data_IF_058546108221
#
_entry.id   IF_058546108221
#
_cell.length_a   1.000
_cell.length_b   1.000
_cell.length_c   1.000
_cell.angle_alpha   90.00
_cell.angle_beta   90.00
_cell.angle_gamma   90.00
#
_symmetry.space_group_name_H-M   'P 1'
#
loop_
_entity.id
_entity.type
_entity.pdbx_description
1 polymer ?
#
# COMPACT_ATOMS: atom_id res chain seq x y z
N UNK A 1 22.25 -4.51 7.39
CA UNK A 1 22.02 -6.13 8.03
C UNK A 1 22.45 -5.97 9.65
N UNK A 2 21.43 -6.05 10.52
CA UNK A 2 21.34 -5.70 11.89
C UNK A 2 21.85 -7.35 12.21
N UNK A 3 23.20 -7.44 12.14
CA UNK A 3 23.54 -8.68 12.95
C UNK A 3 22.99 -8.90 14.02
N UNK A 4 22.36 -10.09 14.27
CA UNK A 4 21.74 -10.37 15.48
C UNK A 4 22.91 -11.32 16.37
N UNK A 5 23.68 -10.39 17.66
CA UNK A 5 24.87 -10.75 18.59
C UNK A 5 24.00 -12.51 19.02
N UNK A 6 25.06 -13.00 19.09
CA UNK A 6 24.96 -14.13 20.60
C UNK A 6 24.07 -13.67 21.89
N UNK A 7 24.81 -12.85 21.80
CA UNK A 7 24.09 -11.70 23.38
C UNK A 7 22.56 -12.14 23.27
N UNK A 8 22.48 -10.82 21.89
CA UNK A 8 20.70 -10.78 21.48
C UNK A 8 19.95 -11.92 21.45
N UNK A 9 20.86 -12.82 21.11
CA UNK A 9 19.72 -14.33 21.15
C UNK A 9 19.76 -15.36 21.99
N UNK A 10 20.56 -14.90 23.20
CA UNK A 10 20.09 -15.28 24.58
C UNK A 10 19.33 -14.21 25.27
N UNK A 11 18.91 -12.97 24.93
CA UNK A 11 18.30 -12.21 25.71
C UNK A 11 16.48 -12.38 25.39
N UNK A 12 16.60 -12.81 23.81
CA UNK A 12 15.53 -13.02 23.60
C UNK A 12 14.95 -14.24 23.79
N UNK A 13 15.64 -15.78 24.11
CA UNK A 13 15.40 -16.92 24.31
C UNK A 13 15.18 -16.62 26.07
N UNK A 14 15.59 -15.79 26.89
CA UNK A 14 15.35 -15.60 27.96
C UNK A 14 14.00 -15.10 28.37
N UNK A 15 13.32 -14.12 27.04
CA UNK A 15 12.69 -13.41 27.32
C UNK A 15 10.99 -14.47 26.81
N UNK A 16 11.35 -15.14 25.90
CA UNK A 16 10.57 -16.12 25.44
C UNK A 16 10.47 -17.96 26.36
N UNK A 17 11.50 -18.03 27.48
CA UNK A 17 11.45 -19.35 28.20
C UNK A 17 10.26 -18.55 29.14
N UNK A 18 9.94 -17.40 29.54
CA UNK A 18 8.96 -16.97 30.63
C UNK A 18 7.24 -17.30 30.33
N UNK A 19 7.20 -17.23 28.99
CA UNK A 19 6.19 -17.17 27.79
C UNK A 19 5.35 -18.52 27.92
N UNK A 20 4.90 -18.93 29.00
CA UNK A 20 3.97 -19.81 29.14
C UNK A 20 2.40 -19.34 28.60
N UNK A 21 2.19 -19.70 27.33
CA UNK A 21 1.51 -19.09 26.13
C UNK A 21 0.17 -20.07 26.58
N UNK A 22 -0.10 -20.41 27.74
CA UNK A 22 -1.45 -21.24 27.99
C UNK A 22 -1.83 -20.11 28.92
N UNK A 23 -2.67 -19.28 28.36
CA UNK A 23 -3.63 -17.96 29.35
C UNK A 23 -4.25 -19.31 29.34
N UNK A 24 -5.30 -19.28 30.82
CA UNK A 24 -6.19 -20.41 30.89
C UNK A 24 -7.59 -19.41 30.16
N UNK A 25 -8.35 -20.08 29.19
CA UNK A 25 -9.24 -19.61 28.32
C UNK A 25 -10.39 -18.79 29.60
N UNK A 26 -10.41 -17.53 29.34
CA UNK A 26 -11.19 -16.63 30.29
C UNK A 26 -12.41 -17.56 29.80
N UNK A 27 -13.58 -17.40 31.24
CA UNK A 27 -14.18 -18.17 31.27
C UNK A 27 -15.65 -17.32 29.81
N UNK A 28 -16.03 -18.09 29.16
CA UNK A 28 -17.18 -17.45 28.14
C UNK A 28 -18.18 -16.92 28.52
N UNK A 29 -18.32 -15.65 28.68
CA UNK A 29 -19.01 -14.59 29.36
C UNK A 29 -19.71 -14.12 28.38
N UNK A 30 -21.35 -14.40 28.23
CA UNK A 30 -22.14 -14.11 27.17
C UNK A 30 -21.75 -12.81 26.93
N UNK A 31 -21.52 -12.19 25.97
CA UNK A 31 -21.33 -10.96 25.23
C UNK A 31 -22.17 -9.87 26.02
N UNK A 32 -21.62 -9.27 27.07
CA UNK A 32 -22.43 -8.21 27.73
C UNK A 32 -23.28 -6.49 26.82
N UNK A 33 -24.37 -6.50 26.83
CA UNK A 33 -24.77 -5.45 26.10
C UNK A 33 -23.48 -4.40 25.25
N UNK A 34 -23.36 -4.91 23.83
CA UNK A 34 -22.19 -4.10 23.60
C UNK A 34 -22.37 -2.93 23.76
N UNK A 35 -21.08 -1.85 24.28
CA UNK A 35 -21.28 -0.27 24.28
C UNK A 35 -22.14 0.39 22.81
N UNK A 36 -22.46 1.30 23.08
CA UNK A 36 -23.11 2.09 21.81
C UNK A 36 -21.83 2.78 21.12
N UNK A 37 -21.69 2.16 19.49
CA UNK A 37 -20.74 3.10 19.21
C UNK A 37 -20.93 4.64 19.05
N UNK A 38 -19.87 5.19 19.51
CA UNK A 38 -19.83 7.01 19.63
C UNK A 38 -19.69 7.51 18.18
N UNK A 39 -20.59 8.56 17.90
CA UNK A 39 -21.35 9.16 17.03
C UNK A 39 -19.70 9.23 16.32
N UNK A 40 -19.71 9.56 15.03
CA UNK A 40 -18.97 9.54 14.15
C UNK A 40 -18.60 11.19 14.24
N UNK A 41 -16.95 11.11 14.71
CA UNK A 41 -16.62 12.75 14.69
C UNK A 41 -16.82 13.20 13.34
N UNK A 42 -17.27 14.45 13.50
CA UNK A 42 -16.96 15.45 12.28
C UNK A 42 -16.35 16.52 12.31
N UNK A 43 -15.43 16.95 11.00
CA UNK A 43 -14.68 18.07 11.00
C UNK A 43 -15.13 19.29 11.13
N UNK A 44 -15.27 20.46 11.58
CA UNK A 44 -15.06 21.49 11.30
C UNK A 44 -15.35 22.03 10.43
N UNK A 45 -16.49 22.83 9.56
CA UNK A 45 -16.50 23.49 8.14
C UNK A 45 -15.08 24.34 7.77
N UNK A 46 -14.33 24.95 9.00
CA UNK A 46 -13.32 26.01 9.05
C UNK A 46 -12.59 25.20 8.64
N UNK A 47 -12.03 24.44 9.47
CA UNK A 47 -11.31 23.52 9.87
C UNK A 47 -10.52 22.88 8.57
N UNK A 48 -11.63 22.28 7.97
CA UNK A 48 -11.56 21.28 6.93
C UNK A 48 -11.16 22.36 5.33
N UNK A 49 -11.81 23.57 5.40
CA UNK A 49 -11.30 24.75 4.52
C UNK A 49 -10.02 24.88 4.48
N UNK A 50 -9.59 25.11 5.65
CA UNK A 50 -8.12 25.45 5.75
C UNK A 50 -7.31 24.43 5.51
N UNK A 51 -7.60 23.04 5.57
CA UNK A 51 -6.94 21.76 5.34
C UNK A 51 -6.59 21.65 3.56
N UNK A 52 -8.16 21.83 3.09
CA UNK A 52 -7.82 22.17 1.49
C UNK A 52 -7.19 23.45 1.24
N UNK A 53 -7.01 24.15 1.31
CA UNK A 53 -6.48 25.87 1.02
C UNK A 53 -4.61 25.67 1.06
N UNK A 54 -4.35 24.53 2.30
CA UNK A 54 -3.17 24.16 2.33
C UNK A 54 -2.72 23.30 1.46
N UNK A 55 -3.28 22.29 1.76
CA UNK A 55 -3.13 21.18 0.60
C UNK A 55 -2.84 21.31 -0.38
N UNK A 56 -3.78 22.42 -1.22
CA UNK A 56 -3.19 23.06 -2.60
C UNK A 56 -2.45 24.03 -2.27
N UNK A 57 -2.21 24.62 -1.89
CA UNK A 57 -0.46 25.50 -1.57
C UNK A 57 0.27 24.44 -1.98
N UNK A 58 0.41 23.20 -1.08
CA UNK A 58 1.70 22.64 -1.62
C UNK A 58 1.85 21.48 -2.39
N UNK A 59 0.48 21.19 -3.35
CA UNK A 59 0.49 20.29 -4.09
C UNK A 59 0.57 21.51 -5.31
N UNK A 60 0.32 22.40 -5.47
CA UNK A 60 1.00 23.56 -6.61
C UNK A 60 1.93 23.70 -7.35
N UNK A 61 2.98 22.93 -6.15
CA UNK A 61 4.33 23.11 -5.88
C UNK A 61 4.73 21.83 -6.57
N UNK A 62 3.77 20.41 -6.78
CA UNK A 62 4.26 19.34 -7.20
C UNK A 62 5.04 19.21 -8.53
N UNK A 63 6.05 18.87 -8.72
CA UNK A 63 6.93 18.10 -10.04
C UNK A 63 7.28 17.09 -10.22
N UNK A 64 7.41 16.52 -11.33
CA UNK A 64 6.75 16.64 -12.43
C UNK A 64 4.80 16.91 -12.77
N UNK A 65 4.04 16.42 -11.54
CA UNK A 65 2.46 16.10 -11.53
C UNK A 65 2.06 16.74 -10.41
N UNK A 66 0.67 17.74 -10.51
CA UNK A 66 0.03 17.82 -8.94
C UNK A 66 -0.10 16.30 -8.19
N UNK A 67 0.01 15.64 -8.96
CA UNK A 67 -0.22 13.97 -7.92
C UNK A 67 1.20 14.05 -7.19
N UNK A 68 2.05 14.51 -7.35
CA UNK A 68 3.52 14.17 -6.55
C UNK A 68 3.26 13.77 -5.29
N UNK A 69 2.77 14.92 -4.31
CA UNK A 69 2.58 14.84 -3.20
C UNK A 69 1.11 14.23 -2.46
N UNK A 70 0.24 13.68 -3.41
CA UNK A 70 -1.15 13.03 -3.27
C UNK A 70 -0.51 12.28 -1.74
N UNK A 71 0.30 11.11 -1.64
CA UNK A 71 0.07 10.33 -1.24
C UNK A 71 0.62 10.58 0.14
N UNK A 72 1.78 11.45 0.23
CA UNK A 72 2.27 12.52 1.13
C UNK A 72 0.76 13.06 2.18
N UNK A 73 0.51 14.08 1.47
CA UNK A 73 -0.83 15.02 1.91
C UNK A 73 -1.79 14.08 2.67
N UNK A 74 -2.14 13.00 1.91
CA UNK A 74 -3.28 12.09 2.71
C UNK A 74 -2.40 11.27 3.81
N UNK A 75 -1.41 11.10 3.93
CA UNK A 75 -0.33 10.14 5.22
C UNK A 75 -0.93 11.67 6.04
N UNK A 76 0.14 12.26 6.11
CA UNK A 76 0.21 13.78 6.68
C UNK A 76 -1.39 14.06 7.57
N UNK A 77 -2.33 14.36 6.59
CA UNK A 77 -3.58 14.45 7.35
C UNK A 77 -4.46 13.26 7.94
N UNK A 78 -3.91 12.45 7.42
CA UNK A 78 -4.46 11.24 8.29
C UNK A 78 -3.69 10.81 9.30
N UNK A 79 -2.34 10.73 9.50
CA UNK A 79 -1.83 10.53 10.91
C UNK A 79 -1.96 11.92 12.13
N UNK A 80 -2.15 13.20 11.19
CA UNK A 80 -2.48 14.22 12.43
C UNK A 80 -3.74 14.05 12.74
N UNK A 81 -4.91 13.34 12.26
CA UNK A 81 -6.47 13.15 12.57
C UNK A 81 -6.37 11.92 13.93
N UNK A 82 -5.47 10.74 13.44
CA UNK A 82 -5.22 9.66 14.55
C UNK A 82 -4.78 10.21 15.37
N UNK A 83 -3.30 10.90 15.86
CA UNK A 83 -3.26 11.68 16.86
C UNK A 83 -3.78 12.36 17.76
N UNK A 84 -5.62 12.84 17.61
CA UNK A 84 -6.22 13.61 17.97
C UNK A 84 -7.26 12.46 18.38
N UNK A 85 -6.98 11.56 18.33
CA UNK A 85 -8.28 10.45 18.64
C UNK A 85 -9.23 10.06 17.57
N UNK A 86 -8.85 10.38 16.44
CA UNK A 86 -10.10 10.18 15.42
C UNK A 86 -9.80 8.67 15.38
N UNK A 87 -11.09 7.46 15.05
CA UNK A 87 -10.16 6.12 14.66
C UNK A 87 -9.57 6.33 13.09
N UNK A 88 -8.97 5.09 12.53
CA UNK A 88 -8.11 5.03 11.65
C UNK A 88 -8.57 5.38 10.08
N UNK A 89 -10.29 4.83 10.20
CA UNK A 89 -11.20 4.81 8.82
C UNK A 89 -11.79 6.22 8.86
N UNK A 90 -12.08 6.64 10.31
CA UNK A 90 -12.80 8.09 9.70
C UNK A 90 -11.45 9.52 9.18
N UNK A 91 -10.50 9.12 10.09
CA UNK A 91 -9.58 9.63 9.63
C UNK A 91 -8.85 9.50 8.15
N UNK A 92 -8.81 8.36 7.54
CA UNK A 92 -8.63 7.98 6.15
C UNK A 92 -9.67 8.83 5.10
N UNK A 93 -10.68 8.89 5.97
CA UNK A 93 -12.26 8.57 4.58
C UNK A 93 -11.97 10.67 4.83
N UNK A 94 -11.32 10.89 5.78
CA UNK A 94 -11.20 12.88 6.06
C UNK A 94 -10.26 12.99 4.93
N UNK A 95 -9.01 12.49 5.15
CA UNK A 95 -7.70 12.22 4.69
C UNK A 95 -7.86 12.50 3.00
N UNK A 96 -8.88 11.16 2.44
CA UNK A 96 -9.09 11.37 0.99
C UNK A 96 -10.30 12.21 0.62
N UNK A 97 -11.10 12.69 1.19
CA UNK A 97 -12.11 13.82 0.81
C UNK A 97 -11.22 15.23 0.90
N UNK A 98 -10.45 15.58 1.84
CA UNK A 98 -9.68 16.71 1.78
C UNK A 98 -8.43 17.06 0.44
N UNK A 99 -7.86 16.04 -0.31
CA UNK A 99 -6.87 15.68 -1.22
C UNK A 99 -7.64 15.41 -2.38
N UNK A 100 -9.00 14.69 -2.07
CA UNK A 100 -9.81 15.08 -4.07
C UNK A 100 -10.43 16.41 -3.81
N UNK A 101 -11.00 16.83 -2.60
CA UNK A 101 -11.23 18.16 -3.11
C UNK A 101 -10.38 19.19 -3.33
N UNK A 102 -9.04 19.16 -3.04
CA UNK A 102 -7.87 19.65 -3.65
C UNK A 102 -7.84 19.81 -5.00
N UNK A 103 -7.43 17.83 -5.44
CA UNK A 103 -7.32 17.84 -6.41
C UNK A 103 -8.43 18.56 -7.47
N UNK A 104 -9.74 18.10 -7.26
CA UNK A 104 -10.43 18.73 -8.25
C UNK A 104 -10.49 20.45 -8.10
N UNK A 105 -10.11 21.02 -7.01
CA UNK A 105 -10.13 22.69 -7.31
C UNK A 105 -8.89 22.74 -8.42
N UNK A 106 -7.35 21.88 -7.99
CA UNK A 106 -6.52 22.65 -9.02
C UNK A 106 -7.02 21.92 -10.38
N UNK A 107 -8.01 21.50 -10.72
CA UNK A 107 -8.56 20.99 -11.92
C UNK A 107 -7.63 19.69 -12.73
N UNK A 108 -7.15 18.84 -11.59
CA UNK A 108 -6.24 17.64 -11.60
C UNK A 108 -7.46 16.50 -12.51
N UNK A 109 -7.19 16.09 -13.97
CA UNK A 109 -8.02 14.89 -14.05
C UNK A 109 -7.07 13.65 -13.81
N UNK A 110 -7.78 12.31 -13.28
CA UNK A 110 -6.82 11.30 -13.02
C UNK A 110 -7.20 10.59 -14.59
N UNK A 111 -5.42 10.22 -15.12
CA UNK A 111 -5.58 9.25 -16.05
C UNK A 111 -6.44 7.56 -15.70
N UNK A 112 -7.02 7.44 -17.26
CA UNK A 112 -7.65 6.51 -16.94
C UNK A 112 -7.07 4.96 -16.41
N UNK A 113 -7.73 3.83 -16.57
CA UNK A 113 -6.42 2.64 -16.19
C UNK A 113 -6.09 2.35 -17.42
N UNK A 114 -6.39 2.83 -18.54
CA UNK A 114 -5.34 2.71 -19.38
C UNK A 114 -4.59 3.49 -19.57
N UNK A 115 -4.47 4.73 -19.69
CA UNK A 115 -3.96 5.79 -19.32
C UNK A 115 -3.12 5.86 -18.51
N UNK A 116 -3.12 5.56 -17.51
CA UNK A 116 -1.89 4.91 -16.36
C UNK A 116 -1.02 4.11 -16.61
N UNK A 117 -1.22 3.35 -17.59
CA UNK A 117 -0.33 2.27 -18.31
C UNK A 117 0.74 2.50 -18.54
N UNK A 118 2.31 2.09 -18.30
CA UNK A 118 3.35 2.56 -19.14
C UNK A 118 3.69 2.65 -20.37
N UNK A 119 2.50 1.50 -20.95
CA UNK A 119 2.41 1.21 -22.51
C UNK A 119 1.82 2.57 -23.00
N UNK A 120 0.68 3.40 -22.64
CA UNK A 120 0.26 4.24 -22.64
C UNK A 120 0.86 5.71 -22.69
N UNK A 121 1.97 5.90 -21.73
CA UNK A 121 2.91 7.05 -21.48
C UNK A 121 3.88 7.20 -22.03
N UNK A 122 4.46 6.08 -22.55
CA UNK A 122 6.00 6.34 -23.15
C UNK A 122 5.37 6.13 -24.73
N UNK A 123 5.81 7.93 -25.49
CA UNK A 123 5.33 7.90 -27.06
C UNK A 123 6.33 6.69 -28.00
N UNK A 124 5.45 6.11 -28.22
CA UNK A 124 6.45 4.78 -29.06
C UNK A 124 6.58 3.83 -28.19
N UNK A 125 6.32 2.53 -28.43
CA UNK A 125 6.74 1.34 -27.74
C UNK A 125 8.41 1.30 -28.03
N UNK A 126 8.82 2.27 -27.01
CA UNK A 126 10.16 2.41 -26.77
C UNK A 126 10.43 1.08 -26.10
N UNK A 127 10.84 -0.17 -26.75
CA UNK A 127 11.42 -1.41 -26.18
C UNK A 127 12.31 -0.60 -25.00
N UNK A 128 11.91 -0.62 -23.79
CA UNK A 128 12.89 -0.63 -22.25
C UNK A 128 13.94 -1.66 -22.58
N UNK A 129 15.35 -1.03 -23.56
CA UNK A 129 16.77 -2.02 -23.21
C UNK A 129 16.54 -2.34 -21.90
N UNK A 130 16.18 -3.53 -21.75
CA UNK A 130 16.57 -4.14 -20.48
C UNK A 130 18.09 -4.86 -20.71
N UNK A 131 19.07 -3.92 -19.59
CA UNK A 131 20.67 -4.40 -19.70
C UNK A 131 20.21 -5.80 -18.79
N UNK A 132 19.18 -5.94 -18.07
CA UNK A 132 19.41 -7.42 -17.23
C UNK A 132 17.87 -8.10 -17.01
N UNK A 133 18.34 -9.61 -16.97
CA UNK A 133 17.44 -10.44 -17.01
C UNK A 133 16.12 -10.63 -15.82
N UNK A 134 14.87 -10.52 -16.52
CA UNK A 134 13.48 -10.34 -15.62
C UNK A 134 13.56 -11.35 -14.21
N UNK A 135 13.81 -12.43 -14.50
CA UNK A 135 14.04 -13.55 -13.93
C UNK A 135 15.36 -13.92 -12.81
N UNK A 136 16.64 -13.71 -13.44
CA UNK A 136 17.56 -13.80 -12.26
C UNK A 136 18.74 -12.29 -12.23
N UNK A 137 18.24 -11.24 -13.00
CA UNK A 137 18.91 -9.89 -12.67
C UNK A 137 19.92 -10.33 -13.23
N UNK A 138 20.34 -11.02 -13.61
CA UNK A 138 21.93 -11.23 -14.56
C UNK A 138 21.54 -10.39 -15.88
N UNK A 139 22.94 -9.57 -16.35
CA UNK A 139 23.28 -9.45 -17.65
C UNK A 139 22.24 -9.83 -18.73
N UNK A 140 22.02 -9.30 -19.64
CA UNK A 140 21.33 -9.80 -20.80
C UNK A 140 22.15 -10.20 -21.63
N UNK A 141 22.41 -10.50 -22.73
CA UNK A 141 23.56 -11.30 -23.47
C UNK A 141 22.86 -10.50 -24.52
N UNK A 142 23.77 -10.05 -26.00
CA UNK A 142 23.43 -9.28 -26.99
C UNK A 142 22.29 -10.08 -27.88
N UNK A 143 21.19 -9.50 -28.41
CA UNK A 143 19.50 -9.57 -28.74
C UNK A 143 19.04 -10.43 -28.05
N UNK A 144 19.19 -10.26 -26.77
CA UNK A 144 18.18 -10.88 -25.67
C UNK A 144 17.14 -9.94 -25.39
N UNK A 145 16.04 -9.55 -25.08
CA UNK A 145 15.12 -8.26 -24.78
C UNK A 145 14.48 -8.40 -23.05
N UNK A 146 14.49 -9.64 -22.73
CA UNK A 146 13.91 -10.17 -21.30
C UNK A 146 14.18 -11.12 -20.50
N UNK A 147 15.01 -12.21 -21.10
CA UNK A 147 15.31 -13.82 -20.26
C UNK A 147 16.82 -13.82 -21.24
N UNK A 148 17.96 -14.04 -19.93
CA UNK A 148 19.11 -14.66 -20.02
C UNK A 148 18.98 -15.70 -21.01
N UNK A 149 18.32 -16.56 -20.67
CA UNK A 149 18.29 -17.92 -21.36
C UNK A 149 16.90 -18.51 -21.66
N UNK A 150 16.75 -19.57 -22.13
CA UNK A 150 15.64 -20.41 -22.23
C UNK A 150 15.19 -20.74 -20.78
N UNK A 151 15.87 -21.18 -20.02
CA UNK A 151 15.37 -21.98 -19.18
C UNK A 151 15.20 -20.65 -17.77
N UNK A 152 15.62 -19.45 -18.22
CA UNK A 152 14.85 -17.86 -17.54
C UNK A 152 13.75 -17.94 -17.95
N UNK A 153 13.32 -17.55 -19.20
CA UNK A 153 11.93 -17.37 -19.66
C UNK A 153 10.87 -18.43 -19.40
N UNK A 154 11.31 -20.44 -19.22
CA UNK A 154 10.17 -21.18 -18.70
C UNK A 154 10.38 -20.95 -17.12
N UNK A 155 11.39 -21.28 -16.22
CA UNK A 155 11.31 -20.46 -14.91
C UNK A 155 10.11 -19.42 -14.93
N UNK A 156 10.04 -18.08 -15.05
CA UNK A 156 9.10 -16.96 -14.94
C UNK A 156 7.92 -17.62 -15.81
N UNK A 157 7.58 -17.89 -16.77
CA UNK A 157 6.69 -19.13 -17.00
C UNK A 157 5.71 -19.54 -16.35
N UNK A 158 6.63 -20.59 -15.63
CA UNK A 158 5.93 -21.65 -14.52
C UNK A 158 5.86 -20.71 -12.91
N UNK A 159 6.42 -19.72 -12.65
CA UNK A 159 6.08 -18.90 -11.84
C UNK A 159 4.75 -18.05 -11.97
N UNK A 160 4.78 -17.61 -13.01
CA UNK A 160 3.18 -16.61 -13.58
C UNK A 160 2.09 -17.75 -13.38
N UNK A 161 2.28 -18.69 -13.72
CA UNK A 161 1.39 -19.81 -13.97
C UNK A 161 1.01 -20.41 -12.37
N UNK A 162 1.55 -20.55 -11.89
CA UNK A 162 0.88 -21.12 -10.56
C UNK A 162 0.62 -19.73 -9.92
N UNK A 163 1.06 -18.78 -9.80
CA UNK A 163 0.15 -17.42 -9.30
C UNK A 163 -1.09 -17.33 -9.55
N UNK A 164 -1.43 -17.68 -10.97
CA UNK A 164 -2.65 -17.27 -11.44
C UNK A 164 -3.46 -18.70 -11.33
N UNK A 165 -2.70 -19.96 -10.87
CA UNK A 165 -3.79 -21.24 -10.49
C UNK A 165 -4.01 -20.68 -9.15
N UNK A 166 -3.19 -20.32 -7.78
CA UNK A 166 -3.27 -20.14 -6.46
C UNK A 166 -4.31 -18.53 -6.79
N UNK A 167 -4.44 -17.91 -7.84
CA UNK A 167 -5.84 -16.73 -7.67
C UNK A 167 -6.92 -17.40 -8.30
N UNK A 168 -7.16 -18.38 -9.13
CA UNK A 168 -8.10 -19.06 -9.53
C UNK A 168 -8.63 -19.69 -8.38
N UNK A 169 -7.76 -20.29 -7.54
CA UNK A 169 -8.09 -21.62 -6.38
C UNK A 169 -8.70 -20.59 -5.49
N UNK A 170 -7.92 -19.81 -5.46
CA UNK A 170 -8.64 -18.81 -3.64
C UNK A 170 -10.01 -18.09 -4.36
N UNK A 171 -10.23 -18.25 -5.66
CA UNK A 171 -11.57 -17.55 -5.92
C UNK A 171 -12.93 -18.26 -5.93
N UNK A 172 -12.10 -19.42 -6.31
CA UNK A 172 -13.19 -21.39 -5.83
C UNK A 172 -13.55 -21.40 -4.47
N UNK A 173 -12.45 -20.85 -4.01
CA UNK A 173 -12.82 -21.74 -2.06
C UNK A 173 -13.22 -20.15 -1.52
N UNK A 174 -13.22 -18.95 -2.17
CA UNK A 174 -13.97 -18.16 -1.59
C UNK A 174 -15.82 -18.09 -1.57
N UNK A 175 -15.85 -18.32 -2.64
CA UNK A 175 -17.61 -18.84 -3.30
C UNK A 175 -17.99 -20.25 -2.29
N UNK A 176 -16.82 -21.13 -1.73
CA UNK A 176 -17.78 -21.92 -1.06
C UNK A 176 -18.43 -21.64 0.38
N UNK A 177 -19.56 -22.71 0.53
CA UNK A 177 -20.73 -22.02 1.64
C UNK A 177 -20.24 -22.47 2.82
#
# INVERSE_FOLDING_TARGET
>A
MLMITPEGMKLVRAALAGWNGRTKPAPITLAGPQPRKPKAKRVTEAYRRALIEQTIAIMRKGEPSVFAFEGFMRHGIRSGLCLRGWSWREADDVAADVVGTALARLGAKRPTWQQAQPEWTQEGVLLIDRERCVNCGWQLPDGHRKYCSSRCANSMKGKAYRRFVAEQMEAVYADAP
#
